data_IF_142813651747
#
_entry.id   IF_142813651747
#
_cell.length_a   1.000
_cell.length_b   1.000
_cell.length_c   1.000
_cell.angle_alpha   90.00
_cell.angle_beta   90.00
_cell.angle_gamma   90.00
#
_symmetry.space_group_name_H-M   'P 1'
#
loop_
_entity.id
_entity.type
_entity.pdbx_description
1 polymer ?
#
# COMPACT_ATOMS: atom_id res chain seq x y z
N UNK A 1 -22.36 -7.78 2.11
CA UNK A 1 -21.91 -7.66 0.72
C UNK A 1 -20.71 -7.74 0.17
N UNK A 2 -19.86 -8.50 -0.65
CA UNK A 2 -18.35 -8.41 -0.70
C UNK A 2 -17.67 -7.50 -0.99
N UNK A 3 -16.79 -6.90 -0.24
CA UNK A 3 -16.32 -5.82 -0.27
C UNK A 3 -15.46 -5.64 -1.73
N UNK A 4 -15.70 -4.84 -2.04
CA UNK A 4 -15.08 -4.35 -3.33
C UNK A 4 -13.26 -3.56 -2.73
N UNK A 5 -12.51 -4.23 -3.54
CA UNK A 5 -10.55 -3.83 -3.37
C UNK A 5 -10.27 -3.20 -3.79
N UNK A 6 -10.29 -3.57 -5.54
CA UNK A 6 -9.43 -2.92 -6.33
C UNK A 6 -10.08 -3.01 -8.08
N UNK A 7 -10.10 -2.34 -9.02
CA UNK A 7 -9.77 -2.98 -10.53
C UNK A 7 -8.62 -2.60 -10.81
N UNK A 8 -8.33 -3.92 -11.41
CA UNK A 8 -6.71 -3.98 -12.29
C UNK A 8 -6.42 -2.88 -12.96
N UNK A 9 -5.19 -2.25 -12.69
CA UNK A 9 -4.73 -1.99 -13.61
C UNK A 9 -3.46 -1.92 -14.75
N UNK A 10 -2.54 -3.54 -13.38
CA UNK A 10 -1.55 -3.99 -13.89
C UNK A 10 -1.33 -5.09 -13.28
N UNK A 11 -0.65 -6.07 -13.81
CA UNK A 11 -0.46 -7.07 -13.02
C UNK A 11 1.14 -7.47 -13.23
N UNK A 12 1.49 -8.10 -12.28
CA UNK A 12 3.15 -8.43 -12.73
C UNK A 12 3.18 -10.09 -11.93
N UNK A 13 3.87 -11.06 -12.58
CA UNK A 13 4.41 -12.58 -11.72
C UNK A 13 5.35 -12.12 -10.68
N UNK A 14 5.25 -12.49 -9.39
CA UNK A 14 6.36 -12.87 -8.27
C UNK A 14 6.51 -13.92 -7.53
N UNK A 15 6.97 -13.78 -6.76
CA UNK A 15 7.43 -15.15 -5.86
C UNK A 15 5.88 -15.39 -5.23
N UNK A 16 5.09 -15.07 -4.70
CA UNK A 16 3.52 -15.02 -4.26
C UNK A 16 2.84 -15.15 -4.93
N UNK A 17 2.98 -15.04 -6.40
CA UNK A 17 1.65 -15.08 -7.15
C UNK A 17 1.26 -14.20 -8.10
N UNK A 18 0.11 -13.34 -8.28
CA UNK A 18 0.11 -12.10 -9.29
C UNK A 18 0.09 -11.06 -8.20
N UNK A 19 1.17 -9.78 -8.28
CA UNK A 19 1.39 -9.08 -7.24
C UNK A 19 0.41 -7.49 -8.49
N UNK A 20 -0.33 -6.99 -8.15
CA UNK A 20 -1.78 -6.23 -8.96
C UNK A 20 -1.13 -4.57 -8.65
N UNK A 21 -1.50 -4.13 -8.93
CA UNK A 21 -1.94 -2.51 -9.35
C UNK A 21 -3.43 -2.42 -9.41
N UNK A 22 -3.88 -1.35 -9.15
CA UNK A 22 -3.25 -0.10 -7.89
C UNK A 22 -2.69 -0.43 -6.99
N UNK A 23 -2.28 -0.24 -5.73
CA UNK A 23 -2.43 -0.15 -4.35
C UNK A 23 -3.87 0.55 -3.25
N UNK A 24 -4.18 -0.79 -2.68
CA UNK A 24 -5.50 -0.10 -1.46
C UNK A 24 -5.34 0.98 -0.56
N UNK A 25 -5.63 2.06 -0.60
CA UNK A 25 -5.62 3.15 0.91
C UNK A 25 -6.65 2.31 1.56
N UNK A 26 -5.72 2.18 2.93
CA UNK A 26 -6.00 1.37 4.09
C UNK A 26 -7.46 1.96 4.53
N UNK A 27 -6.92 3.37 4.80
CA UNK A 27 -8.02 4.30 5.41
C UNK A 27 -9.35 4.41 4.66
N UNK A 28 -9.32 4.30 3.26
CA UNK A 28 -10.65 4.14 2.35
C UNK A 28 -11.32 2.49 2.68
N UNK A 29 -10.48 1.85 2.46
CA UNK A 29 -10.79 0.26 3.11
C UNK A 29 -11.69 0.19 4.49
N UNK A 30 -10.96 0.80 5.48
CA UNK A 30 -11.30 0.34 6.77
C UNK A 30 -13.01 1.36 7.14
N UNK A 31 -12.78 2.20 6.11
CA UNK A 31 -14.25 3.33 6.61
C UNK A 31 -15.65 2.50 5.67
N UNK A 32 -15.12 1.53 5.13
CA UNK A 32 -16.35 0.94 4.25
C UNK A 32 -16.99 -0.56 4.89
N UNK A 33 -15.74 -1.12 5.90
CA UNK A 33 -15.90 -2.53 6.08
C UNK A 33 -16.02 -2.65 8.00
N UNK A 34 -16.68 -3.68 8.15
CA UNK A 34 -16.28 -4.12 9.77
C UNK A 34 -14.69 -3.84 9.96
N UNK A 35 -14.69 -3.46 11.48
CA UNK A 35 -13.40 -3.45 11.98
C UNK A 35 -12.48 -4.59 11.82
N UNK A 36 -13.06 -5.71 12.09
CA UNK A 36 -12.35 -6.88 12.02
C UNK A 36 -12.51 -7.92 10.93
N UNK A 37 -13.14 -7.65 10.15
CA UNK A 37 -13.08 -7.74 8.42
C UNK A 37 -12.10 -7.06 7.61
N UNK A 38 -10.78 -7.60 8.53
CA UNK A 38 -9.37 -7.49 7.95
C UNK A 38 -8.85 -8.81 6.79
N UNK A 39 -8.49 -8.16 5.39
CA UNK A 39 -8.24 -9.81 4.50
C UNK A 39 -6.78 -9.78 5.17
N UNK A 40 -7.16 -11.06 5.15
CA UNK A 40 -5.41 -11.58 5.47
C UNK A 40 -5.00 -12.96 4.21
N UNK A 41 -3.72 -13.33 4.43
CA UNK A 41 -3.37 -14.18 3.38
C UNK A 41 -4.32 -15.43 3.36
N UNK A 42 -4.71 -16.23 2.80
CA UNK A 42 -5.76 -17.30 2.44
C UNK A 42 -6.81 -16.95 2.51
N UNK A 43 -7.66 -15.59 2.79
CA UNK A 43 -8.55 -15.08 2.80
C UNK A 43 -9.37 -15.58 0.96
N UNK A 44 -10.11 -15.80 1.29
CA UNK A 44 -10.71 -15.95 -0.45
C UNK A 44 -11.07 -14.73 -1.25
N UNK A 45 -10.49 -14.30 -2.16
CA UNK A 45 -11.01 -13.30 -3.35
C UNK A 45 -12.00 -13.97 -4.21
N UNK A 46 -12.98 -13.14 -4.77
CA UNK A 46 -13.64 -13.25 -6.06
C UNK A 46 -13.37 -11.93 -7.24
N UNK A 47 -12.89 -12.66 -8.33
CA UNK A 47 -12.65 -11.79 -9.12
C UNK A 47 -13.59 -11.84 -10.63
N UNK A 48 -13.51 -10.82 -11.19
CA UNK A 48 -14.26 -10.86 -12.08
C UNK A 48 -13.84 -10.00 -12.93
N UNK A 49 -13.55 -10.67 -14.19
CA UNK A 49 -12.76 -10.46 -15.98
C UNK A 49 -13.87 -9.52 -16.45
N UNK A 50 -12.94 -8.57 -17.25
CA UNK A 50 -13.39 -7.76 -17.90
C UNK A 50 -14.62 -8.39 -19.28
N UNK A 51 -14.83 -9.33 -19.28
CA UNK A 51 -14.80 -9.89 -20.34
C UNK A 51 -16.39 -10.55 -19.51
N UNK A 52 -16.41 -10.43 -18.30
CA UNK A 52 -17.61 -11.28 -17.75
C UNK A 52 -17.02 -12.55 -17.01
N UNK A 53 -16.22 -13.14 -17.43
CA UNK A 53 -16.03 -14.27 -16.54
C UNK A 53 -15.65 -13.84 -15.14
N UNK A 54 -15.88 -14.78 -14.76
CA UNK A 54 -15.22 -15.41 -13.29
C UNK A 54 -14.43 -15.98 -12.57
N UNK A 55 -13.70 -15.67 -11.58
CA UNK A 55 -12.40 -16.42 -11.07
C UNK A 55 -12.24 -16.42 -9.53
N UNK A 56 -11.64 -17.31 -8.69
CA UNK A 56 -11.69 -17.59 -7.21
C UNK A 56 -10.48 -17.74 -7.13
N UNK A 57 -9.80 -17.19 -6.22
CA UNK A 57 -8.20 -17.03 -5.73
C UNK A 57 -8.09 -16.79 -4.32
N UNK A 58 -7.02 -17.50 -3.73
CA UNK A 58 -6.80 -17.23 -2.88
C UNK A 58 -6.29 -15.87 -2.69
N UNK A 59 -6.06 -14.99 -1.40
CA UNK A 59 -5.34 -13.63 -1.14
C UNK A 59 -3.90 -14.47 -0.81
N UNK A 60 -2.74 -13.82 -1.31
CA UNK A 60 -1.56 -14.57 -1.49
C UNK A 60 -0.98 -13.44 0.01
N UNK A 61 -1.24 -12.02 -0.76
CA UNK A 61 -0.24 -11.32 0.61
C UNK A 61 -0.85 -9.77 0.37
N UNK A 62 -1.34 -9.28 1.74
CA UNK A 62 -2.22 -7.96 1.83
C UNK A 62 -1.37 -7.58 2.41
N UNK A 63 -0.25 -6.24 2.16
CA UNK A 63 0.40 -5.13 3.29
C UNK A 63 1.44 -4.52 2.67
N UNK A 64 1.78 -3.44 3.67
CA UNK A 64 2.79 -2.76 3.18
C UNK A 64 3.84 -2.87 2.46
N UNK A 65 4.45 -2.89 0.99
CA UNK A 65 5.46 -2.39 0.75
C UNK A 65 7.28 -1.88 1.33
N UNK A 66 7.37 -2.96 2.31
CA UNK A 66 8.58 -1.99 2.84
C UNK A 66 10.13 -2.90 3.05
N UNK A 67 11.07 -1.59 2.59
CA UNK A 67 12.49 -2.39 2.81
C UNK A 67 13.24 -1.68 3.90
N UNK A 68 14.52 -2.77 4.14
CA UNK A 68 15.25 -1.70 5.30
C UNK A 68 16.63 -1.04 4.70
N UNK A 69 16.85 0.14 4.96
CA UNK A 69 17.53 1.16 4.08
C UNK A 69 19.07 0.34 5.16
N UNK A 70 19.82 1.34 4.23
CA UNK A 70 21.17 1.51 5.18
C UNK A 70 21.40 1.92 6.15
N UNK A 71 20.16 2.70 6.61
CA UNK A 71 20.26 3.35 7.63
C UNK A 71 19.71 2.51 8.69
N UNK A 72 19.22 1.41 8.74
CA UNK A 72 18.68 0.36 9.37
C UNK A 72 17.44 0.56 9.33
N UNK A 73 16.64 1.45 9.36
CA UNK A 73 15.05 1.90 9.27
C UNK A 73 14.59 0.85 8.28
N UNK A 74 13.01 0.96 8.37
CA UNK A 74 12.25 0.81 6.91
C UNK A 74 11.73 1.74 6.52
N UNK A 75 11.90 1.53 4.97
CA UNK A 75 11.55 2.26 4.08
C UNK A 75 9.70 1.74 3.35
N UNK A 76 9.62 2.89 3.16
CA UNK A 76 8.16 2.07 1.89
C UNK A 76 8.22 3.63 1.06
N UNK A 77 7.33 3.36 -0.14
CA UNK A 77 6.80 4.05 -1.03
C UNK A 77 5.68 4.97 -0.47
N UNK A 78 4.57 4.13 0.30
CA UNK A 78 3.51 4.77 1.06
C UNK A 78 3.74 5.99 1.99
N UNK A 79 2.90 6.72 2.15
CA UNK A 79 2.84 7.24 3.61
C UNK A 79 2.19 7.11 4.63
N UNK A 80 2.75 7.17 6.12
CA UNK A 80 2.61 6.84 7.13
C UNK A 80 1.50 7.55 7.28
N UNK A 81 0.95 8.42 6.89
CA UNK A 81 -0.52 9.16 7.17
C UNK A 81 -1.32 8.85 6.56
N UNK A 82 -1.32 8.00 5.44
CA UNK A 82 -2.13 7.48 4.39
C UNK A 82 -1.40 6.60 4.09
N UNK A 83 -1.70 4.91 4.28
CA UNK A 83 -0.58 3.63 4.23
C UNK A 83 -1.62 3.10 2.73
N UNK A 84 -0.78 2.81 2.15
CA UNK A 84 -1.53 1.88 1.16
C UNK A 84 -0.68 0.48 1.19
N UNK A 85 -1.55 -0.58 0.25
CA UNK A 85 -1.25 -1.91 0.98
C UNK A 85 -1.06 -2.52 -0.48
N UNK A 86 -0.37 -3.08 -1.22
CA UNK A 86 0.02 -3.99 -1.77
C UNK A 86 -0.75 -5.09 -2.04
N UNK A 87 -1.28 -5.77 -2.86
CA UNK A 87 -2.25 -7.06 -3.10
C UNK A 87 -1.50 -8.40 -3.90
N UNK A 88 -1.29 -9.28 -3.70
CA UNK A 88 -0.97 -10.22 -3.98
C UNK A 88 -2.22 -11.58 -4.23
N UNK A 89 -2.21 -12.11 -5.43
CA UNK A 89 -3.28 -12.96 -6.03
C UNK A 89 -2.05 -14.64 -6.24
N UNK A 90 -2.57 -14.99 -5.25
CA UNK A 90 -2.38 -16.76 -5.28
C UNK A 90 -3.12 -17.74 -5.98
N UNK A 91 -2.61 -19.16 -5.66
CA UNK A 91 -3.39 -20.16 -6.37
C UNK A 91 -2.88 -20.80 -7.75
N UNK A 92 -3.18 -21.70 -8.01
CA UNK A 92 -2.99 -22.08 -9.68
C UNK A 92 -3.97 -21.98 -10.59
N UNK A 93 -3.69 -22.10 -11.79
CA UNK A 93 -4.96 -21.99 -12.90
C UNK A 93 -5.86 -20.97 -13.32
N UNK A 94 -5.13 -19.86 -12.74
CA UNK A 94 -5.32 -18.63 -13.25
C UNK A 94 -4.93 -17.67 -14.57
N UNK A 95 -5.24 -17.17 -15.02
CA UNK A 95 -4.29 -16.37 -16.51
C UNK A 95 -2.77 -16.23 -15.63
N UNK A 96 -2.27 -16.26 -16.94
CA UNK A 96 -0.78 -16.45 -17.14
C UNK A 96 -0.33 -14.74 -16.91
N UNK A 97 -1.34 -13.92 -17.25
CA UNK A 97 -1.34 -12.23 -16.78
C UNK A 97 -2.76 -12.14 -16.33
N UNK A 98 -2.63 -10.97 -15.30
CA UNK A 98 -4.33 -10.58 -14.99
C UNK A 98 -4.66 -9.53 -15.59
N UNK A 99 -6.11 -9.56 -16.34
CA UNK A 99 -6.10 -8.60 -17.27
C UNK A 99 -6.96 -7.45 -16.59
N UNK A 100 -6.28 -6.40 -17.34
CA UNK A 100 -6.51 -5.00 -16.76
C UNK A 100 -8.18 -4.91 -17.22
N UNK A 101 -8.90 -4.16 -15.73
CA UNK A 101 -10.20 -4.06 -15.78
C UNK A 101 -10.49 -5.35 -14.78
N UNK A 102 -10.26 -6.00 -14.31
CA UNK A 102 -10.31 -7.22 -13.30
C UNK A 102 -11.07 -6.28 -12.38
N UNK A 103 -11.99 -7.22 -11.77
CA UNK A 103 -12.42 -6.00 -10.54
C UNK A 103 -12.45 -7.20 -9.45
N UNK A 104 -11.71 -6.89 -7.92
CA UNK A 104 -11.37 -8.04 -6.98
C UNK A 104 -11.79 -7.35 -5.74
N UNK A 105 -12.71 -8.62 -5.51
CA UNK A 105 -13.32 -8.21 -3.93
C UNK A 105 -13.26 -9.83 -3.52
N UNK A 106 -13.20 -9.15 -2.04
CA UNK A 106 -13.23 -10.20 -0.94
C UNK A 106 -14.58 -10.63 -0.89
N UNK A 107 -14.60 -12.12 -0.45
CA UNK A 107 -16.02 -12.22 -0.67
C UNK A 107 -16.09 -12.50 0.93
N UNK A 108 -17.30 -12.30 1.36
CA UNK A 108 -18.05 -12.01 2.90
C UNK A 108 -18.93 -12.91 3.04
N UNK A 109 -19.09 -14.08 2.34
CA UNK A 109 -19.54 -15.09 2.94
C UNK A 109 -18.96 -16.00 3.87
N UNK A 110 -17.72 -15.71 3.70
CA UNK A 110 -16.87 -16.45 4.76
C UNK A 110 -15.94 -15.39 5.44
N UNK A 111 -16.16 -15.68 6.53
CA UNK A 111 -15.68 -14.86 8.07
C UNK A 111 -14.08 -14.70 7.28
N UNK A 112 -13.27 -13.34 7.32
CA UNK A 112 -11.86 -13.21 7.07
C UNK A 112 -11.28 -13.62 8.55
N UNK A 113 -9.89 -14.18 8.07
CA UNK A 113 -9.31 -14.48 9.69
C UNK A 113 -8.90 -13.42 10.14
N UNK A 114 -9.09 -12.09 9.38
CA UNK A 114 -9.42 -10.85 10.22
C UNK A 114 -9.21 -10.78 11.57
N UNK A 115 -10.32 -11.39 12.49
CA UNK A 115 -10.86 -12.15 13.48
C UNK A 115 -9.54 -12.15 14.70
N UNK A 116 -8.57 -12.70 14.20
CA UNK A 116 -7.24 -13.01 14.82
C UNK A 116 -6.49 -11.69 14.90
N UNK A 117 -6.48 -10.43 14.21
CA UNK A 117 -5.92 -9.27 14.33
C UNK A 117 -6.71 -8.47 15.32
N UNK A 118 -6.32 -7.08 15.82
CA UNK A 118 -7.19 -6.66 16.73
C UNK A 118 -7.82 -5.26 15.74
N UNK A 119 -8.11 -5.86 14.77
CA UNK A 119 -9.00 -4.86 13.59
C UNK A 119 -8.02 -3.75 13.32
N UNK A 120 -8.87 -2.95 11.67
CA UNK A 120 -8.14 -1.83 11.43
C UNK A 120 -7.99 -0.45 12.34
N UNK A 121 -8.75 -0.35 13.54
CA UNK A 121 -8.70 1.00 13.90
C UNK A 121 -7.04 0.85 14.49
N UNK A 122 -7.08 -0.56 14.92
CA UNK A 122 -5.55 -0.83 15.69
C UNK A 122 -4.56 -0.79 14.67
N UNK A 123 -4.49 -1.31 13.29
CA UNK A 123 -3.81 -1.29 12.44
C UNK A 123 -3.67 0.01 11.81
N UNK A 124 -3.90 0.39 11.54
CA UNK A 124 -3.87 1.89 11.45
C UNK A 124 -3.02 2.80 12.29
N UNK A 125 -3.46 2.99 13.45
CA UNK A 125 -2.93 3.23 14.65
C UNK A 125 -1.00 2.88 15.04
N UNK A 126 -1.22 1.30 15.01
CA UNK A 126 0.12 0.72 14.66
C UNK A 126 1.39 1.69 13.26
N UNK A 127 0.47 1.42 12.52
CA UNK A 127 1.22 1.98 11.28
C UNK A 127 1.56 3.49 11.00
N UNK A 128 0.59 4.57 11.50
CA UNK A 128 0.76 6.12 11.75
C UNK A 128 2.26 6.08 12.96
N UNK A 129 1.94 4.99 13.58
CA UNK A 129 2.98 5.18 15.30
C UNK A 129 4.76 4.42 14.51
N UNK A 130 4.36 3.73 13.89
CA UNK A 130 5.13 3.04 13.55
C UNK A 130 6.82 3.84 13.05
N UNK A 131 7.86 3.34 13.32
CA UNK A 131 9.02 3.94 12.91
C UNK A 131 9.33 3.62 11.33
N UNK A 132 8.63 4.09 10.44
CA UNK A 132 9.42 3.65 8.69
C UNK A 132 8.99 5.36 8.35
N UNK A 133 9.67 5.54 7.28
CA UNK A 133 10.12 6.89 6.68
C UNK A 133 9.41 6.49 4.95
N UNK A 134 8.63 7.29 4.65
CA UNK A 134 8.26 7.72 3.37
C UNK A 134 9.71 7.42 2.11
N UNK A 135 10.07 6.54 1.81
CA UNK A 135 11.23 7.14 0.80
C UNK A 135 10.83 6.53 -1.03
N UNK A 136 11.57 6.61 -2.19
CA UNK A 136 11.12 5.91 -3.10
C UNK A 136 12.36 5.23 -3.75
N UNK A 137 12.57 4.01 -3.70
CA UNK A 137 14.11 3.31 -3.65
C UNK A 137 15.06 3.86 -4.98
N UNK A 138 14.20 4.21 -5.83
CA UNK A 138 14.71 4.52 -7.26
C UNK A 138 15.07 6.29 -6.99
N UNK A 139 15.01 6.82 -6.38
CA UNK A 139 15.23 8.05 -6.27
C UNK A 139 16.40 8.59 -5.33
N UNK A 140 17.45 8.64 -6.18
CA UNK A 140 18.66 8.55 -5.78
C UNK A 140 18.47 10.19 -5.48
N UNK A 141 19.05 10.02 -4.38
CA UNK A 141 19.28 11.30 -3.58
C UNK A 141 20.72 12.33 -4.34
N UNK A 142 19.86 13.50 -4.85
CA UNK A 142 20.99 14.56 -5.62
C UNK A 142 21.76 14.73 -4.52
N UNK A 143 23.00 14.20 -4.53
CA UNK A 143 23.95 14.63 -3.94
C UNK A 143 24.23 16.51 -4.00
N UNK A 144 23.79 17.10 -4.54
CA UNK A 144 23.84 18.83 -5.21
C UNK A 144 22.91 19.65 -4.23
N UNK A 145 22.44 19.01 -3.44
CA UNK A 145 21.54 20.55 -2.47
C UNK A 145 21.97 20.71 -1.82
N UNK A 146 23.40 21.22 -2.37
CA UNK A 146 24.26 21.93 -0.57
C UNK A 146 23.34 23.50 -0.32
N UNK A 147 23.05 23.11 0.85
CA UNK A 147 22.54 25.03 1.46
C UNK A 147 23.35 25.99 1.11
N UNK A 148 23.39 26.85 0.12
CA UNK A 148 23.49 27.73 0.24
C UNK A 148 23.37 28.55 1.35
N UNK A 149 24.32 29.27 2.37
CA UNK A 149 23.78 29.72 3.00
C UNK A 149 24.10 31.72 2.82
N UNK A 150 23.11 32.60 1.99
CA UNK A 150 23.21 33.63 1.80
C UNK A 150 22.64 34.68 2.96
N UNK A 151 23.71 34.99 4.39
CA UNK A 151 23.89 35.46 5.04
C UNK A 151 24.79 36.69 4.61
N UNK A 152 24.09 37.75 3.64
CA UNK A 152 24.40 39.31 3.57
C UNK A 152 23.79 39.65 4.37
N UNK A 153 24.50 40.42 5.85
CA UNK A 153 24.01 41.51 6.59
C UNK A 153 24.82 42.38 5.49
N UNK A 154 23.50 43.71 5.63
CA UNK A 154 24.15 44.94 4.82
C UNK A 154 24.11 45.81 6.54
N UNK A 155 25.45 46.20 6.13
CA UNK A 155 25.03 47.34 8.03
C UNK A 155 24.81 48.66 7.37
N UNK A 156 23.68 49.15 8.90
CA UNK A 156 23.81 50.59 8.94
C UNK A 156 24.66 51.37 8.39
N UNK A 157 24.37 52.31 8.02
CA UNK A 157 24.95 54.26 8.28
C UNK A 157 24.05 55.00 8.17
N UNK A 158 24.42 55.51 10.08
CA UNK A 158 25.16 56.45 10.69
C UNK A 158 24.22 57.74 10.80
N UNK A 159 23.45 57.96 11.38
CA UNK A 159 23.04 59.18 12.36
C UNK A 159 24.00 59.83 12.76
N UNK A 160 24.86 60.75 11.95
CA UNK A 160 25.23 62.41 11.89
C UNK A 160 25.43 63.06 11.27
N UNK A 161 24.62 64.40 10.88
CA UNK A 161 24.88 65.25 10.48
C UNK A 161 23.58 66.25 10.47
#
# INVERSE_FOLDING_TARGET
MPYYLLTVESSRRSGFGHQVEPTVSIIELASRVNDLDVPLPGDRLLLRLPDGGTWTAPLAQFGIEAWRGDDGKAHSRSDPADPRFTLAIGGQGGPDELPVGTRIRLDDTVPTQGHRTKGWKYIIEALASAPWQRRDPDATADPDATAEPNATADPDPDEAR
#
